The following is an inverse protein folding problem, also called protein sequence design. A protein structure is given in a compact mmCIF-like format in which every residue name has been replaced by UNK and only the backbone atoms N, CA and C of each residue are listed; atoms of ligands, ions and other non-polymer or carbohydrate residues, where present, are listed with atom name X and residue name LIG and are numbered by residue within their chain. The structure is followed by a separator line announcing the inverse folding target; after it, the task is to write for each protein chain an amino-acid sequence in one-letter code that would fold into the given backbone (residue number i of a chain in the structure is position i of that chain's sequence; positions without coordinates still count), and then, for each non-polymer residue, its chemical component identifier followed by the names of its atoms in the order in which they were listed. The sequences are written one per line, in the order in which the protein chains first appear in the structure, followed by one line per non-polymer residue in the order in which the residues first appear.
data_IF_836108313615
#
_entry.id   IF_836108313615
#
_cell.length_a   1.000
_cell.length_b   1.000
_cell.length_c   1.000
_cell.angle_alpha   90.00
_cell.angle_beta   90.00
_cell.angle_gamma   90.00
#
_symmetry.space_group_name_H-M   'P 1'
#
loop_
_entity.id
_entity.type
_entity.pdbx_description
1 polymer ?
#
# COMPACT_ATOMS: atom_id res chain seq x y z
N UNK A 1 27.04 -30.74 62.84
CA UNK A 1 27.88 -31.09 62.60
C UNK A 1 28.00 -32.78 63.10
N UNK A 2 28.27 -33.27 61.77
CA UNK A 2 28.63 -33.57 59.94
C UNK A 2 27.32 -33.84 59.55
N UNK A 3 27.24 -33.87 57.94
CA UNK A 3 26.76 -33.23 57.11
C UNK A 3 26.94 -34.71 56.04
N UNK A 4 25.40 -35.10 55.39
CA UNK A 4 25.27 -35.62 54.17
C UNK A 4 23.84 -34.77 53.86
N UNK A 5 23.40 -34.67 52.39
CA UNK A 5 24.08 -36.15 51.43
C UNK A 5 25.03 -35.32 50.40
N UNK A 6 25.55 -35.88 49.36
CA UNK A 6 24.28 -36.49 47.93
C UNK A 6 24.87 -36.81 46.85
N UNK A 7 24.20 -37.13 45.42
CA UNK A 7 25.02 -38.21 44.20
C UNK A 7 24.97 -37.16 43.37
N UNK A 8 26.01 -37.57 42.53
CA UNK A 8 26.18 -36.71 41.29
C UNK A 8 25.77 -37.15 40.48
N UNK A 9 24.54 -36.31 39.30
CA UNK A 9 23.39 -36.38 38.60
C UNK A 9 24.35 -35.97 37.39
N UNK A 10 24.22 -36.60 35.51
CA UNK A 10 24.18 -36.67 34.86
C UNK A 10 23.90 -35.56 33.73
N UNK A 11 25.16 -34.76 32.94
CA UNK A 11 24.87 -34.11 32.04
C UNK A 11 23.74 -34.19 31.59
N UNK A 12 22.48 -33.17 30.72
CA UNK A 12 22.42 -33.32 29.29
C UNK A 12 22.65 -32.87 28.05
N UNK A 13 23.29 -33.01 26.91
CA UNK A 13 23.31 -32.16 25.90
C UNK A 13 21.88 -31.36 25.43
N UNK A 14 22.24 -30.23 24.91
CA UNK A 14 20.66 -29.73 24.14
C UNK A 14 20.65 -28.07 24.36
N UNK A 15 22.03 -27.83 23.92
CA UNK A 15 22.19 -26.32 22.95
C UNK A 15 21.39 -25.87 22.02
N UNK A 16 20.63 -25.63 21.44
CA UNK A 16 19.01 -25.37 20.89
C UNK A 16 19.38 -23.86 20.42
N UNK A 17 20.49 -23.48 19.56
CA UNK A 17 20.35 -21.74 19.33
C UNK A 17 19.47 -21.48 18.61
N UNK A 18 18.23 -21.27 19.27
CA UNK A 18 16.86 -19.75 18.76
C UNK A 18 17.40 -19.32 17.37
N UNK A 19 16.68 -19.14 16.36
CA UNK A 19 16.70 -18.54 15.05
C UNK A 19 16.76 -17.14 14.91
N UNK A 20 17.44 -16.50 14.48
CA UNK A 20 18.16 -15.26 14.34
C UNK A 20 16.62 -14.65 14.12
N UNK A 21 16.02 -13.80 15.40
CA UNK A 21 14.58 -13.21 14.29
C UNK A 21 15.45 -12.06 13.29
N UNK A 22 14.95 -12.45 11.70
CA UNK A 22 15.48 -11.02 10.96
C UNK A 22 14.81 -9.88 11.13
N UNK A 23 16.05 -8.85 11.25
CA UNK A 23 16.22 -8.01 11.39
C UNK A 23 15.20 -7.05 10.92
N UNK A 24 13.91 -6.38 11.33
CA UNK A 24 12.92 -6.10 10.97
C UNK A 24 13.10 -4.68 9.68
N UNK A 25 12.80 -4.98 8.27
CA UNK A 25 13.51 -4.52 7.13
C UNK A 25 13.43 -2.99 8.08
N UNK A 26 14.40 -2.58 7.35
CA UNK A 26 14.73 -0.47 8.16
C UNK A 26 13.15 -0.34 7.75
N UNK A 27 12.70 0.35 8.55
CA UNK A 27 11.53 1.51 8.14
C UNK A 27 11.85 2.48 7.30
N UNK A 28 10.81 2.40 6.39
CA UNK A 28 11.16 3.08 5.06
C UNK A 28 11.53 4.86 5.90
N UNK A 29 12.57 5.24 5.03
CA UNK A 29 12.27 7.00 5.93
C UNK A 29 11.15 7.45 4.93
N UNK A 30 10.70 8.70 6.00
CA UNK A 30 9.03 9.56 5.17
C UNK A 30 9.61 9.50 3.61
N UNK A 31 8.99 8.43 2.97
CA UNK A 31 9.14 8.70 1.36
C UNK A 31 8.60 9.97 0.54
N UNK A 32 9.09 10.89 -0.01
CA UNK A 32 9.10 12.70 -0.28
C UNK A 32 7.84 13.09 -0.26
N UNK A 33 8.22 14.54 0.74
CA UNK A 33 6.82 15.28 0.90
C UNK A 33 6.12 15.62 -0.49
N UNK A 34 6.66 15.20 -1.52
CA UNK A 34 5.62 15.85 -2.88
C UNK A 34 4.42 15.13 -2.80
N UNK A 35 3.57 16.11 -2.35
CA UNK A 35 1.90 15.92 -2.46
C UNK A 35 1.71 15.89 -4.39
N UNK A 36 0.89 14.29 -4.50
CA UNK A 36 0.60 14.46 -5.55
C UNK A 36 -0.80 15.04 -5.58
N UNK A 37 -0.80 15.66 -6.25
CA UNK A 37 -1.75 16.85 -6.59
C UNK A 37 -3.07 16.03 -8.09
N UNK A 38 -3.90 16.96 -7.48
CA UNK A 38 -5.08 16.43 -8.46
C UNK A 38 -5.00 17.15 -10.08
N UNK A 39 -5.75 16.07 -10.59
CA UNK A 39 -5.61 16.65 -12.17
C UNK A 39 -6.80 16.67 -13.07
N UNK A 40 -6.83 17.35 -14.10
CA UNK A 40 -7.79 16.99 -14.99
C UNK A 40 -7.40 17.33 -16.86
N UNK A 41 -7.50 16.58 -17.66
CA UNK A 41 -7.01 16.64 -19.07
C UNK A 41 -7.80 15.45 -20.07
N UNK A 42 -8.57 15.76 -21.38
CA UNK A 42 -8.58 14.92 -22.28
C UNK A 42 -9.57 14.20 -22.00
N UNK A 43 -10.70 14.29 -21.38
CA UNK A 43 -12.21 13.77 -20.48
C UNK A 43 -11.11 12.65 -19.31
N UNK A 44 -10.02 13.04 -18.46
CA UNK A 44 -9.90 12.42 -17.89
C UNK A 44 -9.99 13.35 -16.41
N UNK A 45 -10.74 13.01 -15.13
CA UNK A 45 -10.16 13.58 -14.00
C UNK A 45 -9.86 12.58 -12.92
N UNK A 46 -8.41 13.23 -12.04
CA UNK A 46 -7.98 12.15 -11.06
C UNK A 46 -8.08 13.11 -9.65
N UNK A 47 -8.43 12.97 -8.72
CA UNK A 47 -8.94 13.94 -7.75
C UNK A 47 -8.56 12.73 -6.01
N UNK A 48 -7.82 13.48 -5.06
CA UNK A 48 -7.18 12.91 -4.57
C UNK A 48 -8.18 12.83 -3.22
N UNK A 49 -8.51 11.15 -2.38
CA UNK A 49 -9.15 11.26 -1.62
C UNK A 49 -8.39 11.63 -0.12
N UNK A 50 -8.61 12.80 0.54
CA UNK A 50 -7.62 13.17 1.48
C UNK A 50 -8.63 12.75 3.10
N UNK A 51 -9.42 12.29 3.13
CA UNK A 51 -9.96 12.04 4.45
C UNK A 51 -10.68 11.01 4.63
N UNK A 52 -10.87 10.09 5.79
CA UNK A 52 -11.89 9.24 5.83
C UNK A 52 -12.91 8.62 5.66
N UNK A 53 -13.80 10.30 6.00
CA UNK A 53 -15.24 10.58 5.38
C UNK A 53 -15.25 10.18 3.92
N UNK A 54 -14.29 10.61 3.03
CA UNK A 54 -14.43 10.58 1.43
C UNK A 54 -13.93 9.19 1.08
N UNK A 55 -13.11 8.87 1.63
CA UNK A 55 -12.62 7.07 1.58
C UNK A 55 -13.80 6.19 2.02
N UNK A 56 -14.85 6.72 2.77
CA UNK A 56 -15.77 5.75 2.79
C UNK A 56 -16.99 5.81 1.79
N UNK A 57 -17.22 7.51 1.27
CA UNK A 57 -18.22 7.99 0.41
C UNK A 57 -17.93 7.05 -0.83
N UNK A 58 -16.65 7.08 -1.09
CA UNK A 58 -15.98 6.25 -2.17
C UNK A 58 -16.09 4.80 -2.32
N UNK A 59 -16.16 4.16 -1.27
CA UNK A 59 -15.90 2.61 -1.13
C UNK A 59 -17.38 2.24 -1.39
N UNK A 60 -18.19 2.76 -0.79
CA UNK A 60 -19.85 3.20 -1.45
C UNK A 60 -20.57 3.51 -2.67
N UNK A 61 -20.19 4.55 -3.31
CA UNK A 61 -19.86 5.14 -4.49
C UNK A 61 -19.53 4.30 -5.32
N UNK A 62 -18.75 3.28 -5.38
CA UNK A 62 -17.76 2.62 -6.10
C UNK A 62 -18.10 1.19 -5.90
N UNK A 63 -19.10 0.71 -4.57
CA UNK A 63 -19.48 -0.41 -4.11
C UNK A 63 -17.80 -1.61 -4.51
N UNK A 64 -17.06 -1.02 -3.95
CA UNK A 64 -15.62 -1.53 -3.50
C UNK A 64 -14.93 -1.70 -1.90
N UNK A 65 -14.60 -2.57 -1.66
CA UNK A 65 -13.09 -2.54 -0.21
C UNK A 65 -12.45 -1.99 -0.19
N UNK A 66 -12.36 -0.11 -0.34
CA UNK A 66 -11.10 0.95 -0.68
C UNK A 66 -11.28 1.51 0.34
N UNK A 67 -12.13 1.15 1.79
CA UNK A 67 -12.14 1.17 2.81
C UNK A 67 -10.71 0.54 3.80
N UNK A 68 -10.07 -0.60 3.15
CA UNK A 68 -9.35 -1.54 3.97
C UNK A 68 -8.12 -0.53 3.62
N UNK A 69 -8.13 0.65 2.75
CA UNK A 69 -7.17 1.33 2.33
C UNK A 69 -7.09 2.25 3.92
N UNK A 70 -7.55 2.39 4.66
CA UNK A 70 -7.78 3.24 6.05
C UNK A 70 -6.70 3.64 6.71
N UNK A 71 -6.27 2.19 7.20
CA UNK A 71 -4.59 1.92 8.07
C UNK A 71 -3.63 2.34 7.16
N UNK A 72 -3.32 2.18 5.55
CA UNK A 72 -2.25 2.39 4.87
C UNK A 72 -2.10 3.92 4.59
N UNK A 73 -3.25 4.54 4.57
CA UNK A 73 -3.60 5.98 4.50
C UNK A 73 -2.93 6.27 5.59
N UNK A 74 -3.55 6.14 7.07
CA UNK A 74 -3.37 6.57 8.19
C UNK A 74 -1.64 6.18 8.61
N UNK A 75 -1.03 5.60 8.18
CA UNK A 75 0.21 4.51 8.42
C UNK A 75 1.06 6.06 6.90
N UNK A 76 0.86 6.38 6.21
CA UNK A 76 1.55 6.83 4.83
C UNK A 76 1.97 5.92 4.17
N UNK A 77 1.38 5.02 4.15
CA UNK A 77 1.55 3.74 3.18
C UNK A 77 1.12 3.48 2.19
N UNK A 78 -0.15 4.18 1.60
CA UNK A 78 -1.07 4.53 0.53
C UNK A 78 -1.55 5.81 0.62
N UNK A 79 -1.50 6.15 -0.93
CA UNK A 79 -2.31 7.63 -1.06
C UNK A 79 -3.34 6.86 -2.31
N UNK A 80 -5.02 7.62 -2.06
CA UNK A 80 -5.84 6.93 -2.57
C UNK A 80 -6.16 8.04 -3.37
N UNK A 81 -6.80 7.77 -4.67
CA UNK A 81 -7.31 8.40 -6.07
C UNK A 81 -8.01 8.24 -6.22
N UNK A 82 -9.36 8.73 -6.84
CA UNK A 82 -10.94 8.84 -7.64
C UNK A 82 -10.39 9.45 -8.24
N UNK A 83 -10.31 8.52 -9.75
CA UNK A 83 -9.82 8.74 -11.42
C UNK A 83 -11.50 8.53 -12.55
N UNK A 84 -11.66 9.31 -12.61
CA UNK A 84 -13.04 9.53 -13.69
C UNK A 84 -12.25 9.45 -15.40
N UNK A 85 -12.65 8.70 -15.63
CA UNK A 85 -12.36 8.26 -17.45
C UNK A 85 -13.23 8.73 -18.40
N UNK A 86 -14.29 9.53 -18.54
CA UNK A 86 -15.32 9.85 -19.15
C UNK A 86 -16.12 9.21 -18.76
N UNK A 87 -17.48 8.28 -19.14
CA UNK A 87 -18.52 7.95 -17.70
C UNK A 87 -18.04 6.69 -16.59
N UNK A 88 -16.62 6.51 -16.86
CA UNK A 88 -16.08 5.49 -15.75
C UNK A 88 -15.32 5.99 -14.85
N UNK A 89 -15.71 5.69 -13.66
CA UNK A 89 -15.33 5.57 -12.49
C UNK A 89 -14.14 4.65 -12.15
N UNK A 90 -13.27 4.88 -11.45
CA UNK A 90 -11.80 3.62 -11.20
C UNK A 90 -11.52 4.88 -9.47
N UNK A 91 -10.97 3.78 -9.22
CA UNK A 91 -10.32 4.21 -7.24
C UNK A 91 -8.87 3.78 -7.60
N UNK A 92 -7.64 4.41 -7.52
CA UNK A 92 -6.42 4.49 -7.82
C UNK A 92 -5.74 4.05 -6.32
N UNK A 93 -5.44 3.01 -5.99
CA UNK A 93 -3.73 3.31 -5.12
C UNK A 93 -2.65 2.99 -5.49
N UNK A 94 -1.94 4.40 -4.70
CA UNK A 94 -0.57 4.69 -4.87
C UNK A 94 0.09 4.05 -3.51
N UNK A 95 1.72 3.78 -3.83
CA UNK A 95 2.29 3.62 -2.97
C UNK A 95 3.67 4.28 -2.79
N UNK A 96 4.70 4.73 -1.86
CA UNK A 96 5.61 5.01 -2.10
C UNK A 96 6.74 4.18 -2.34
N UNK A 97 7.73 4.28 -2.94
CA UNK A 97 8.73 3.48 -3.32
C UNK A 97 10.37 3.93 -3.32
N UNK A 98 11.12 2.78 -3.14
CA UNK A 98 12.60 4.10 -3.76
C UNK A 98 12.45 4.28 -4.80
N UNK A 99 12.94 5.52 -4.96
CA UNK A 99 12.88 6.82 -6.21
C UNK A 99 11.43 7.93 -6.50
N UNK A 100 10.26 6.90 -5.58
CA UNK A 100 9.25 8.03 -6.04
C UNK A 100 7.63 7.18 -5.20
N UNK A 101 7.11 7.00 -6.21
CA UNK A 101 6.03 6.60 -6.29
C UNK A 101 5.42 5.75 -7.40
N UNK A 102 4.65 4.49 -6.53
CA UNK A 102 3.89 3.34 -7.58
C UNK A 102 2.26 3.39 -7.72
N UNK A 103 2.03 2.56 -8.98
CA UNK A 103 0.74 2.27 -8.36
C UNK A 103 0.48 0.89 -7.69
N UNK A 104 -0.03 0.89 -6.54
CA UNK A 104 0.06 -0.42 -5.80
C UNK A 104 -1.25 -1.29 -5.48
N UNK A 105 -2.38 -0.22 -6.20
CA UNK A 105 -4.05 -1.28 -6.71
C UNK A 105 -4.92 -0.58 -7.35
N UNK A 106 -5.62 -0.66 -8.35
CA UNK A 106 -6.62 0.20 -8.95
C UNK A 106 -7.63 -1.05 -9.13
N UNK A 107 -8.82 -0.47 -9.06
CA UNK A 107 -10.34 -0.71 -9.64
C UNK A 107 -11.29 0.15 -10.41
N UNK A 108 -11.88 -0.76 -11.03
CA UNK A 108 -13.07 -0.03 -11.70
C UNK A 108 -14.43 -0.35 -10.75
N UNK A 109 -15.26 0.42 -11.24
CA UNK A 109 -16.95 0.13 -10.29
C UNK A 109 -17.28 -1.52 -9.93
N UNK A 110 -17.54 -1.88 -8.83
CA UNK A 110 -17.98 -2.70 -8.80
C UNK A 110 -16.40 -3.98 -8.01
N UNK A 111 -15.66 -3.32 -8.30
CA UNK A 111 -14.30 -3.90 -8.20
C UNK A 111 -14.13 -4.67 -9.47
N UNK A 112 -14.26 -4.24 -10.95
CA UNK A 112 -13.82 -4.94 -12.26
C UNK A 112 -12.71 -4.39 -12.72
N UNK A 113 -12.00 -5.41 -13.17
CA UNK A 113 -10.77 -5.09 -13.88
C UNK A 113 -11.06 -3.80 -14.61
N UNK A 114 -9.43 -3.24 -14.20
CA UNK A 114 -9.39 -1.91 -15.21
C UNK A 114 -8.88 -2.11 -16.56
N UNK A 115 -9.54 -1.50 -17.64
CA UNK A 115 -8.81 -2.01 -19.14
C UNK A 115 -7.40 -1.04 -19.92
N UNK A 116 -7.03 -1.82 -20.24
CA UNK A 116 -5.76 -1.13 -20.90
C UNK A 116 -5.79 -0.08 -21.64
N UNK A 117 -7.07 0.45 -21.97
CA UNK A 117 -7.48 1.95 -22.54
C UNK A 117 -7.45 2.64 -21.47
N UNK A 118 -8.12 2.12 -19.87
CA UNK A 118 -8.15 3.26 -18.85
C UNK A 118 -6.88 3.42 -18.15
N UNK A 119 -5.99 2.24 -18.47
CA UNK A 119 -4.63 2.72 -17.36
C UNK A 119 -3.83 4.02 -19.08
N UNK A 120 -3.96 3.56 -20.21
CA UNK A 120 -3.29 4.35 -21.10
C UNK A 120 -3.94 5.93 -21.32
N UNK A 121 -5.21 6.34 -20.88
CA UNK A 121 -5.58 7.27 -20.54
C UNK A 121 -4.79 7.97 -19.14
N UNK A 122 -4.69 7.41 -18.56
CA UNK A 122 -4.11 7.83 -17.21
C UNK A 122 -2.67 8.10 -17.35
N UNK A 123 -2.03 7.69 -18.63
CA UNK A 123 -0.55 7.70 -18.60
C UNK A 123 -0.11 9.16 -18.70
N UNK A 124 -0.31 10.11 -18.89
CA UNK A 124 0.32 11.37 -19.45
C UNK A 124 -0.08 11.85 -17.73
N UNK A 125 -1.04 11.96 -17.10
CA UNK A 125 -0.60 11.81 -15.27
C UNK A 125 0.38 11.27 -14.60
N UNK A 126 0.23 9.79 -14.92
CA UNK A 126 1.34 8.98 -14.42
C UNK A 126 2.66 9.22 -14.63
N UNK A 127 2.74 9.92 -16.03
CA UNK A 127 4.38 10.75 -16.44
C UNK A 127 4.46 11.87 -15.33
N UNK A 128 3.17 12.66 -15.33
CA UNK A 128 3.64 13.72 -14.94
C UNK A 128 4.00 14.32 -13.69
N UNK A 129 3.62 13.32 -12.74
CA UNK A 129 3.85 12.96 -11.48
C UNK A 129 5.05 11.74 -11.35
N UNK A 130 5.42 11.24 -11.91
CA UNK A 130 6.70 9.97 -11.79
C UNK A 130 6.26 8.89 -11.37
N UNK A 131 4.82 8.72 -11.36
CA UNK A 131 4.48 7.46 -10.95
C UNK A 131 4.53 6.22 -11.55
N UNK A 132 5.55 5.04 -11.00
CA UNK A 132 5.63 3.94 -11.48
C UNK A 132 4.41 3.13 -11.80
N UNK A 133 4.23 2.46 -12.79
CA UNK A 133 2.98 1.62 -13.18
C UNK A 133 3.69 0.32 -14.10
N UNK A 134 4.08 -0.90 -12.96
CA UNK A 134 4.20 -2.16 -13.33
C UNK A 134 2.79 -2.40 -14.00
N UNK A 135 2.81 -3.51 -15.46
CA UNK A 135 1.59 -4.07 -15.32
C UNK A 135 1.67 -5.42 -14.80
N UNK A 136 0.87 -5.97 -14.19
CA UNK A 136 1.43 -7.55 -13.43
C UNK A 136 1.24 -8.41 -15.01
N UNK A 137 2.49 -8.63 -14.72
CA UNK A 137 3.00 -10.52 -15.12
C UNK A 137 2.00 -11.51 -14.92
#
# INVERSE_FOLDING_TARGET
MVAAPEVALVRPVGGAAAPAGSPAAPRSAPLSRHVIEDWAANGVEVRRIVTLHELRAEGLRMRSCVTDYREKIQRGEAVVFHAQVGSRGLTIAISPCMGGWRVSEWKGFANRPVTETEVALLGPWMRAREILHHPRA
#
